data_IF_050033791292
#
_entry.id   IF_050033791292
#
_cell.length_a   1.000
_cell.length_b   1.000
_cell.length_c   1.000
_cell.angle_alpha   90.00
_cell.angle_beta   90.00
_cell.angle_gamma   90.00
#
_symmetry.space_group_name_H-M   'P 1'
#
loop_
_entity.id
_entity.type
_entity.pdbx_description
1 polymer ?
#
# COMPACT_ATOMS: atom_id res chain seq x y z
N UNK A 1 13.43 -23.53 -7.91
CA UNK A 1 14.02 -22.49 -7.43
C UNK A 1 12.67 -22.18 -6.52
N UNK A 2 13.74 -22.15 -5.13
CA UNK A 2 13.00 -21.87 -3.78
C UNK A 2 12.42 -19.96 -3.74
N UNK A 3 11.20 -19.79 -4.34
CA UNK A 3 10.94 -17.98 -4.43
C UNK A 3 10.98 -18.00 -2.95
N UNK A 4 12.03 -17.19 -2.26
CA UNK A 4 12.25 -16.51 -1.62
C UNK A 4 11.38 -15.17 -1.17
N UNK A 5 9.90 -15.37 -0.18
CA UNK A 5 8.82 -14.49 -0.27
C UNK A 5 9.81 -13.26 0.09
N UNK A 6 9.57 -11.96 0.10
CA UNK A 6 9.93 -11.01 0.96
C UNK A 6 9.41 -11.10 1.93
N UNK A 7 9.39 -10.46 3.31
CA UNK A 7 8.61 -9.95 4.56
C UNK A 7 8.53 -8.41 4.53
N UNK A 8 7.28 -8.23 5.01
CA UNK A 8 6.67 -7.34 5.43
C UNK A 8 6.37 -7.12 6.90
N UNK A 9 6.99 -6.46 7.47
CA UNK A 9 7.00 -6.37 8.95
C UNK A 9 5.99 -4.83 9.19
N UNK A 10 5.19 -4.91 9.80
CA UNK A 10 4.30 -3.89 10.24
C UNK A 10 5.24 -2.87 11.53
N UNK A 11 5.12 -1.37 11.16
CA UNK A 11 5.77 -0.50 11.61
C UNK A 11 5.40 0.24 12.64
N UNK A 12 3.71 0.80 11.73
CA UNK A 12 2.49 1.43 12.45
C UNK A 12 1.85 2.02 11.46
N UNK A 13 1.07 2.89 12.29
CA UNK A 13 -0.17 3.91 11.60
C UNK A 13 0.53 4.76 10.51
N UNK A 14 -0.05 5.10 9.22
CA UNK A 14 0.70 6.30 8.45
C UNK A 14 -0.44 7.17 8.65
N UNK A 15 -1.49 7.16 9.66
CA UNK A 15 -1.93 8.59 9.76
C UNK A 15 -1.20 9.13 10.81
N UNK A 16 -1.40 10.88 10.45
CA UNK A 16 -0.58 11.86 11.06
C UNK A 16 1.04 11.80 10.90
N UNK A 17 1.52 10.85 10.18
CA UNK A 17 2.87 10.45 10.35
C UNK A 17 3.74 10.58 8.83
N UNK A 18 2.92 10.64 7.69
CA UNK A 18 3.41 10.70 6.53
C UNK A 18 2.77 11.80 5.58
N UNK A 19 3.89 12.34 4.94
CA UNK A 19 3.85 13.52 4.26
C UNK A 19 4.10 13.55 2.75
N UNK A 20 3.51 14.68 2.77
CA UNK A 20 3.46 14.75 1.04
C UNK A 20 4.34 16.37 0.94
N UNK A 21 5.41 16.80 0.87
CA UNK A 21 6.07 17.61 0.83
C UNK A 21 5.98 18.48 2.55
N UNK A 22 5.53 19.34 2.84
CA UNK A 22 4.75 19.82 4.16
C UNK A 22 3.90 19.40 4.47
N UNK A 23 2.78 18.82 3.72
CA UNK A 23 1.64 18.91 4.03
C UNK A 23 1.68 16.95 5.03
N UNK A 24 0.94 16.61 6.13
CA UNK A 24 0.24 15.48 6.29
C UNK A 24 -0.28 15.21 5.72
N UNK A 25 -1.00 13.78 5.06
CA UNK A 25 -0.90 13.15 3.81
C UNK A 25 -2.83 12.59 5.42
N UNK A 26 -4.14 13.04 4.61
CA UNK A 26 -4.89 12.27 4.84
C UNK A 26 -5.15 11.07 3.73
N UNK A 27 -5.12 9.69 4.92
CA UNK A 27 -5.89 8.65 4.33
C UNK A 27 -7.11 8.74 3.90
N UNK A 28 -7.65 8.07 3.26
CA UNK A 28 -9.32 7.73 3.12
C UNK A 28 -8.92 6.79 3.75
N UNK A 29 -9.90 6.09 4.72
CA UNK A 29 -9.94 4.50 5.13
C UNK A 29 -8.18 4.13 5.85
N UNK A 30 -8.31 2.98 6.01
CA UNK A 30 -7.03 2.50 6.78
C UNK A 30 -5.68 2.77 5.97
N UNK A 31 -4.49 3.10 6.80
CA UNK A 31 -3.07 3.40 6.38
C UNK A 31 -2.04 3.41 7.02
N UNK A 32 -1.18 1.59 6.92
CA UNK A 32 -0.26 1.30 7.62
C UNK A 32 0.75 1.13 7.03
N UNK A 33 2.09 1.73 7.50
CA UNK A 33 3.31 1.14 7.56
C UNK A 33 3.95 0.35 7.23
N UNK A 34 4.69 -0.51 6.40
CA UNK A 34 5.37 -1.49 6.66
C UNK A 34 7.18 -1.45 6.13
N UNK A 35 7.81 -1.98 6.98
CA UNK A 35 9.00 -2.13 6.46
C UNK A 35 9.69 -3.33 5.27
N UNK A 36 10.19 -3.01 4.10
CA UNK A 36 9.69 -4.64 3.14
C UNK A 36 11.54 -4.99 3.42
N UNK A 37 11.40 -6.15 3.34
CA UNK A 37 12.82 -6.88 3.22
C UNK A 37 12.62 -8.12 2.21
N UNK A 38 13.51 -8.16 0.62
CA UNK A 38 13.92 -7.27 0.20
C UNK A 38 13.15 -5.54 -0.20
N UNK A 39 14.40 -4.55 -0.48
CA UNK A 39 13.12 -3.49 -0.71
C UNK A 39 12.05 -3.70 -2.34
N UNK A 40 11.00 -3.32 -2.44
CA UNK A 40 10.50 -3.11 -3.75
C UNK A 40 10.40 -1.88 -4.38
N UNK A 41 10.74 -2.12 -5.71
CA UNK A 41 11.18 -0.79 -7.15
C UNK A 41 12.18 0.25 -5.60
N UNK A 42 13.13 -0.44 -4.73
CA UNK A 42 13.95 0.68 -4.12
C UNK A 42 13.40 1.43 -3.08
N UNK A 43 12.20 0.78 -2.40
CA UNK A 43 11.41 1.52 -1.55
C UNK A 43 11.39 0.60 -0.33
N UNK A 44 12.15 0.72 0.77
CA UNK A 44 12.22 -0.33 1.99
C UNK A 44 11.14 0.14 3.09
N UNK A 45 10.24 1.18 2.74
CA UNK A 45 9.18 1.25 3.26
C UNK A 45 7.99 1.60 2.52
N UNK A 46 7.09 1.21 2.85
CA UNK A 46 5.79 1.69 1.89
C UNK A 46 4.33 1.39 3.04
N UNK A 47 3.67 2.97 2.29
CA UNK A 47 2.35 2.60 2.95
C UNK A 47 1.48 1.76 2.22
N UNK A 48 0.55 0.91 2.98
CA UNK A 48 -0.60 -0.35 2.68
C UNK A 48 -1.99 0.86 2.99
N UNK A 49 -2.53 1.90 2.09
CA UNK A 49 -3.75 2.22 2.36
C UNK A 49 -5.03 1.39 1.77
N UNK A 50 -5.83 0.95 2.58
CA UNK A 50 -6.68 0.16 2.40
C UNK A 50 -8.30 0.87 2.46
N UNK A 51 -9.04 1.06 1.84
CA UNK A 51 -10.65 1.65 1.30
C UNK A 51 -11.60 0.17 1.68
N UNK A 52 -12.56 0.02 2.63
CA UNK A 52 -13.23 -1.10 2.66
C UNK A 52 -14.33 -1.22 2.17
N UNK A 53 -14.34 -0.37 1.24
CA UNK A 53 -15.76 0.66 0.38
C UNK A 53 -15.78 1.44 -0.86
N UNK A 54 -14.69 1.03 -1.26
CA UNK A 54 -14.02 1.52 -2.65
C UNK A 54 -15.19 1.87 -3.91
N UNK A 55 -15.51 2.50 -4.89
CA UNK A 55 -16.51 2.50 -5.64
C UNK A 55 -15.76 1.80 -6.85
N UNK A 56 -16.77 0.73 -7.68
CA UNK A 56 -15.59 0.74 -9.00
C UNK A 56 -17.04 0.56 -10.08
N UNK A 57 -16.28 0.61 -11.36
CA UNK A 57 -16.98 0.89 -12.50
C UNK A 57 -17.34 -0.31 -13.13
N UNK A 58 -17.80 -1.35 -13.17
CA UNK A 58 -18.26 -2.32 -13.85
C UNK A 58 -17.87 -2.27 -15.33
N UNK A 59 -16.91 -3.46 -15.46
CA UNK A 59 -16.97 -3.77 -17.29
C UNK A 59 -18.54 -3.17 -18.40
N UNK A 60 -19.32 -3.94 -17.43
CA UNK A 60 -20.40 -4.22 -18.35
C UNK A 60 -22.09 -2.89 -17.70
N UNK A 61 -21.10 -1.77 -17.02
CA UNK A 61 -22.03 -0.76 -16.25
C UNK A 61 -22.31 -0.97 -15.54
N UNK A 62 -22.41 -0.20 -14.60
CA UNK A 62 -22.99 -0.43 -13.30
C UNK A 62 -21.80 0.08 -11.81
N UNK A 63 -22.39 0.40 -11.05
CA UNK A 63 -21.64 0.67 -9.85
C UNK A 63 -21.33 -0.19 -8.80
N UNK A 64 -20.30 -0.94 -8.63
CA UNK A 64 -20.42 -1.56 -7.23
C UNK A 64 -19.39 -1.30 -6.03
N UNK A 65 -19.06 -1.86 -5.44
CA UNK A 65 -18.47 -1.73 -3.74
C UNK A 65 -17.33 -2.56 -3.56
N UNK A 66 -16.95 -2.29 -3.25
CA UNK A 66 -15.42 -3.23 -2.90
C UNK A 66 -14.72 -3.20 -2.00
N UNK A 67 -13.35 -3.98 -1.94
CA UNK A 67 -12.43 -3.47 -0.47
C UNK A 67 -11.00 -3.39 -1.82
N UNK A 68 -10.31 -2.21 -1.54
CA UNK A 68 -8.98 -1.39 -2.58
C UNK A 68 -8.07 -1.18 -1.71
N UNK A 69 -7.00 -1.76 -1.99
CA UNK A 69 -5.23 -1.30 -1.22
C UNK A 69 -4.91 -0.59 -2.55
N UNK A 70 -4.32 0.15 -2.06
CA UNK A 70 -3.01 0.71 -2.96
C UNK A 70 -1.71 0.54 -2.07
N UNK A 71 -0.42 0.47 -2.49
CA UNK A 71 0.76 0.53 -2.08
C UNK A 71 1.22 1.52 -2.50
N UNK A 72 1.54 2.46 -1.75
CA UNK A 72 2.83 3.51 -2.08
C UNK A 72 4.10 3.96 -1.34
N UNK A 73 5.18 4.15 -2.13
CA UNK A 73 6.63 4.02 -1.80
C UNK A 73 6.53 5.11 -0.79
N UNK A 74 7.23 4.84 0.55
CA UNK A 74 8.47 6.06 1.45
C UNK A 74 9.32 6.13 1.49
N UNK A 75 9.68 7.76 0.84
CA UNK A 75 11.42 7.83 1.24
C UNK A 75 11.78 8.75 2.12
N UNK A 76 12.83 8.76 2.37
CA UNK A 76 13.65 9.57 3.35
C UNK A 76 12.76 9.36 5.03
N UNK A 77 14.09 10.08 5.58
CA UNK A 77 13.64 9.81 7.43
C UNK A 77 12.45 10.32 7.57
N UNK A 78 11.85 11.40 6.88
CA UNK A 78 10.68 12.25 7.18
C UNK A 78 9.57 11.71 6.55
N UNK A 79 9.65 10.36 5.84
CA UNK A 79 8.18 9.49 5.80
C UNK A 79 7.53 10.23 4.74
N UNK A 80 8.54 10.82 3.05
CA UNK A 80 7.86 11.01 2.24
C UNK A 80 6.87 10.57 1.45
N UNK A 81 5.48 9.89 1.00
CA UNK A 81 5.23 9.62 0.10
C UNK A 81 5.04 9.48 -1.68
N UNK A 82 5.84 8.31 -2.00
CA UNK A 82 5.80 8.90 -3.08
C UNK A 82 4.74 8.50 -4.62
N UNK A 83 3.62 9.71 -4.71
CA UNK A 83 2.32 8.99 -5.62
C UNK A 83 2.71 9.18 -7.02
N UNK A 84 3.97 9.65 -7.30
CA UNK A 84 3.76 9.36 -8.92
C UNK A 84 4.39 8.00 -8.96
N UNK A 85 4.35 6.69 -8.38
CA UNK A 85 4.90 5.40 -8.57
C UNK A 85 3.87 4.45 -7.37
N UNK A 86 2.86 4.31 -8.37
CA UNK A 86 1.82 3.30 -7.64
C UNK A 86 2.55 1.62 -7.93
N UNK A 87 3.09 1.21 -6.75
CA UNK A 87 3.43 0.07 -6.37
C UNK A 87 2.93 -1.26 -7.21
N UNK A 88 3.39 -2.56 -7.44
CA UNK A 88 2.81 -3.74 -7.78
C UNK A 88 1.88 -3.95 -6.49
N UNK A 89 0.56 -4.76 -6.76
CA UNK A 89 -0.32 -5.49 -5.96
C UNK A 89 -1.57 -4.21 -5.33
N UNK A 90 -1.23 -3.42 -5.52
CA UNK A 90 -2.18 -2.11 -5.72
C UNK A 90 -3.58 -3.00 -6.70
N UNK A 91 -4.50 -2.42 -6.14
CA UNK A 91 -5.85 -3.07 -6.79
C UNK A 91 -7.16 -2.77 -6.15
N UNK A 92 -8.08 -2.48 -6.78
CA UNK A 92 -9.63 -3.21 -6.47
C UNK A 92 -9.80 -4.62 -6.10
N UNK A 93 -10.77 -5.06 -4.96
CA UNK A 93 -10.76 -6.41 -5.08
C UNK A 93 -9.60 -6.91 -3.97
N UNK A 94 -8.38 -6.55 -3.51
CA UNK A 94 -7.18 -6.54 -3.00
C UNK A 94 -7.99 -6.40 -1.21
N UNK A 95 -8.00 -7.22 -0.45
CA UNK A 95 -7.22 -6.92 1.00
C UNK A 95 -5.65 -6.42 0.98
N UNK A 96 -5.53 -6.09 2.23
CA UNK A 96 -3.71 -5.63 2.73
C UNK A 96 -3.08 -6.74 2.37
N UNK A 97 -3.37 -7.84 2.74
CA UNK A 97 -2.56 -9.69 2.87
C UNK A 97 -2.70 -9.42 1.13
N UNK A 98 -3.39 -9.75 0.33
CA UNK A 98 -3.71 -9.62 -0.75
C UNK A 98 -2.66 -8.89 -1.71
N UNK A 99 -2.88 -7.69 -1.32
CA UNK A 99 -1.89 -6.32 -2.18
C UNK A 99 -0.07 -7.04 -1.74
N UNK A 100 0.22 -7.07 -0.34
CA UNK A 100 1.55 -7.44 0.02
C UNK A 100 1.90 -9.19 -0.80
N UNK A 101 0.90 -9.57 -0.74
CA UNK A 101 1.04 -11.29 -1.31
C UNK A 101 1.58 -11.17 -2.91
N UNK A 102 0.63 -10.34 -3.27
CA UNK A 102 1.18 -10.06 -4.99
C UNK A 102 1.93 -9.44 -5.22
N UNK A 103 2.50 -8.13 -4.51
CA UNK A 103 3.85 -7.24 -4.57
C UNK A 103 4.91 -8.55 -4.27
N UNK A 104 4.66 -9.74 -3.98
CA UNK A 104 6.14 -10.48 -3.41
C UNK A 104 6.48 -11.20 -1.82
N UNK A 105 5.52 -10.08 -1.45
CA UNK A 105 5.81 -10.40 0.39
C UNK A 105 4.56 -10.81 1.60
N UNK A 106 5.23 -11.48 2.31
CA UNK A 106 4.27 -12.04 3.53
C UNK A 106 4.44 -11.29 4.38
N UNK A 107 3.23 -10.66 5.36
CA UNK A 107 3.42 -9.89 6.48
C UNK A 107 3.43 -10.83 7.39
N UNK A 108 5.03 -10.62 8.37
CA UNK A 108 5.26 -10.88 9.90
C UNK A 108 5.69 -10.13 10.64
#
# INVERSE_FOLDING_TARGET
MANSTGHARFVGSAHGVVHQGRDVVQWPGEARLYHLVPPLRGYTTVVASTLPNAVHVAARGGVERGIETFLWGVLGEDLQVDFDTELPGSGWGNTLVDALAEAGYMPV
#
